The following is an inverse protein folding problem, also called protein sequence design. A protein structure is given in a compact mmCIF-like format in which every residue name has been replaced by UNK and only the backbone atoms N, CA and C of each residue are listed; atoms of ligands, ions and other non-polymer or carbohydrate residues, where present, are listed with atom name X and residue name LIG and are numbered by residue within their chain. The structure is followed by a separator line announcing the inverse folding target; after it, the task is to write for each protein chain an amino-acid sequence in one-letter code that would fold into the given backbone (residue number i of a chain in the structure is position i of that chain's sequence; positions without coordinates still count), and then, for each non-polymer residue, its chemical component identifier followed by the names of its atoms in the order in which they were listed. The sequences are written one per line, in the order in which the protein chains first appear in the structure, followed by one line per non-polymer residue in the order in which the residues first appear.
data_IF_970381594801
#
_entry.id   IF_970381594801
#
_cell.length_a   1.000
_cell.length_b   1.000
_cell.length_c   1.000
_cell.angle_alpha   90.00
_cell.angle_beta   90.00
_cell.angle_gamma   90.00
#
_symmetry.space_group_name_H-M   'P 1'
#
loop_
_entity.id
_entity.type
_entity.pdbx_description
1 polymer ?
#
# COMPACT_ATOMS: atom_id res chain seq x y z
N UNK A 1 22.36 20.19 12.54
CA UNK A 1 20.73 20.24 13.29
C UNK A 1 19.34 20.73 12.63
N UNK A 2 19.43 20.85 11.45
CA UNK A 2 18.35 20.84 10.25
C UNK A 2 17.67 19.55 10.51
N UNK A 3 18.77 18.33 10.38
CA UNK A 3 17.76 17.03 9.54
C UNK A 3 17.28 16.03 10.32
N UNK A 4 16.94 16.48 11.58
CA UNK A 4 16.08 15.45 12.70
C UNK A 4 14.65 15.73 12.62
N UNK A 5 14.20 16.32 12.60
CA UNK A 5 12.69 17.07 12.40
C UNK A 5 12.14 16.74 10.62
N UNK A 6 12.97 16.69 10.13
CA UNK A 6 12.31 16.42 8.35
C UNK A 6 12.58 14.98 8.37
N UNK A 7 13.09 13.96 9.14
CA UNK A 7 12.47 12.96 10.08
C UNK A 7 11.74 12.38 9.53
N UNK A 8 10.71 12.72 10.91
CA UNK A 8 9.55 12.16 10.84
C UNK A 8 7.99 12.35 9.96
N UNK A 9 8.39 13.83 9.15
CA UNK A 9 7.52 13.63 8.01
C UNK A 9 7.74 13.56 6.66
N UNK A 10 9.22 12.84 6.18
CA UNK A 10 9.09 11.83 5.14
C UNK A 10 8.82 10.73 5.68
N UNK A 11 9.03 10.00 6.68
CA UNK A 11 8.34 8.47 6.40
C UNK A 11 6.81 8.60 6.32
N UNK A 12 6.48 9.31 6.96
CA UNK A 12 4.25 9.34 6.76
C UNK A 12 4.60 10.06 5.05
N UNK A 13 5.05 10.94 4.40
CA UNK A 13 5.06 11.25 3.12
C UNK A 13 5.27 10.01 2.15
N UNK A 14 6.08 9.35 2.37
CA UNK A 14 6.67 7.85 1.60
C UNK A 14 5.80 6.76 2.12
N UNK A 15 4.99 6.36 2.97
CA UNK A 15 4.13 5.63 3.09
C UNK A 15 2.79 5.80 2.66
N UNK A 16 2.30 6.59 2.59
CA UNK A 16 1.01 7.56 2.23
C UNK A 16 1.39 7.51 0.35
N UNK A 17 2.81 7.84 -0.29
CA UNK A 17 3.09 7.55 -1.87
C UNK A 17 2.92 5.79 -2.00
N UNK A 18 3.21 5.29 -0.91
CA UNK A 18 3.69 3.73 -1.65
C UNK A 18 2.57 3.01 -1.70
N UNK A 19 1.63 3.43 -0.47
CA UNK A 19 -0.21 2.71 -0.49
C UNK A 19 -0.98 3.41 -1.82
N UNK A 20 -0.59 4.54 -2.07
CA UNK A 20 -1.16 5.10 -3.01
C UNK A 20 -0.69 4.38 -4.76
N UNK A 21 0.80 4.41 -5.10
CA UNK A 21 0.71 3.78 -5.98
C UNK A 21 0.60 2.42 -6.19
N UNK A 22 0.39 1.22 -5.13
CA UNK A 22 0.13 0.43 -5.17
C UNK A 22 -0.97 0.34 -5.52
N UNK A 23 -2.05 0.77 -4.69
CA UNK A 23 -3.74 1.10 -5.28
C UNK A 23 -3.76 1.05 -6.44
N UNK A 24 -3.35 2.15 -7.01
CA UNK A 24 -3.67 2.44 -8.54
C UNK A 24 -2.84 1.41 -9.45
N UNK A 25 -1.65 0.88 -9.09
CA UNK A 25 -0.94 -0.54 -9.76
C UNK A 25 -2.15 -1.77 -9.49
N UNK A 26 -2.84 -1.94 -8.70
CA UNK A 26 -3.80 -2.88 -7.99
C UNK A 26 -5.11 -2.82 -8.73
N UNK A 27 -5.57 -1.49 -9.16
CA UNK A 27 -6.77 -1.63 -9.99
C UNK A 27 -6.34 -1.76 -11.20
N UNK A 28 -5.56 -0.87 -11.74
CA UNK A 28 -5.24 -1.28 -13.40
C UNK A 28 -5.03 -2.38 -13.43
N UNK A 29 -4.25 -3.79 -12.73
CA UNK A 29 -4.02 -5.01 -12.77
C UNK A 29 -5.59 -5.66 -12.68
N UNK A 30 -6.34 -5.18 -11.55
CA UNK A 30 -7.45 -5.90 -12.11
C UNK A 30 -8.52 -5.61 -13.27
N UNK A 31 -8.96 -4.52 -13.76
CA UNK A 31 -8.98 -4.14 -15.18
C UNK A 31 -8.25 -5.52 -16.07
N UNK A 32 -7.21 -5.36 -15.62
CA UNK A 32 -6.12 -6.97 -16.91
C UNK A 32 -6.97 -7.70 -16.44
N UNK A 33 -7.44 -8.29 -14.86
CA UNK A 33 -7.50 -9.74 -14.84
C UNK A 33 -9.12 -10.23 -14.95
N UNK A 34 -10.20 -8.75 -14.84
CA UNK A 34 -11.22 -9.29 -14.86
C UNK A 34 -12.18 -9.11 -15.93
N UNK A 35 -11.24 -8.15 -16.87
CA UNK A 35 -11.48 -7.95 -18.74
C UNK A 35 -13.49 -7.42 -18.69
N UNK A 36 -13.74 -6.57 -19.80
CA UNK A 36 -14.94 -7.18 -19.94
C UNK A 36 -15.15 -7.41 -21.36
N UNK A 37 -16.23 -8.24 -21.56
CA UNK A 37 -16.36 -9.17 -22.59
C UNK A 37 -17.11 -8.07 -24.06
N UNK A 38 -18.22 -6.99 -23.64
CA UNK A 38 -18.42 -6.06 -23.85
C UNK A 38 -18.02 -5.26 -24.84
N UNK A 39 -16.30 -5.19 -24.41
CA UNK A 39 -15.72 -4.11 -25.01
C UNK A 39 -14.74 -4.95 -26.10
N UNK A 40 -15.07 -6.48 -26.63
CA UNK A 40 -14.07 -7.10 -26.60
C UNK A 40 -12.16 -7.16 -26.34
N UNK A 41 -11.88 -6.64 -24.89
CA UNK A 41 -10.91 -6.51 -24.08
C UNK A 41 -10.73 -8.01 -23.49
N UNK A 42 -10.27 -9.05 -24.27
CA UNK A 42 -9.75 -10.00 -23.34
C UNK A 42 -9.00 -10.10 -22.63
N UNK A 43 -8.94 -11.09 -21.07
CA UNK A 43 -8.39 -10.86 -20.15
C UNK A 43 -7.09 -11.05 -20.78
N UNK A 44 -6.15 -10.17 -20.56
CA UNK A 44 -4.80 -10.80 -21.15
C UNK A 44 -3.90 -11.30 -19.92
N UNK A 45 -4.72 -11.53 -18.84
CA UNK A 45 -4.26 -12.76 -17.84
C UNK A 45 -4.36 -14.14 -18.62
N UNK A 46 -5.74 -14.00 -19.47
CA UNK A 46 -6.05 -15.69 -20.09
C UNK A 46 -5.10 -15.77 -20.71
N UNK A 47 -4.47 -15.21 -21.84
CA UNK A 47 -3.08 -15.38 -22.85
C UNK A 47 -2.03 -15.30 -22.10
N UNK A 48 -1.80 -14.50 -20.92
CA UNK A 48 -0.04 -14.91 -20.02
C UNK A 48 -0.48 -15.12 -18.93
N UNK A 49 -1.22 -15.89 -18.10
CA UNK A 49 -1.35 -16.58 -17.11
C UNK A 49 -0.23 -16.86 -16.16
N UNK A 50 0.82 -17.30 -16.39
CA UNK A 50 1.82 -17.71 -15.73
C UNK A 50 2.67 -15.99 -15.03
N UNK A 51 2.97 -15.72 -16.34
CA UNK A 51 3.18 -13.55 -15.89
C UNK A 51 2.32 -12.64 -14.79
N UNK A 52 1.06 -12.83 -14.95
CA UNK A 52 0.14 -12.54 -14.50
C UNK A 52 -0.29 -13.10 -13.19
N UNK A 53 -0.26 -14.36 -12.95
CA UNK A 53 0.29 -14.50 -11.41
C UNK A 53 0.84 -14.31 -10.87
N UNK A 54 2.27 -14.08 -11.61
CA UNK A 54 3.30 -13.95 -10.82
C UNK A 54 4.05 -12.21 -10.27
N UNK A 55 3.34 -11.88 -11.24
CA UNK A 55 2.79 -10.17 -10.75
C UNK A 55 1.53 -9.61 -9.96
N UNK A 56 0.47 -10.47 -9.79
CA UNK A 56 -0.35 -10.66 -9.19
C UNK A 56 0.20 -10.88 -7.12
N UNK A 57 1.36 -11.88 -7.57
CA UNK A 57 1.88 -12.29 -6.27
C UNK A 57 2.87 -11.40 -5.93
N UNK A 58 3.66 -10.67 -6.67
CA UNK A 58 4.59 -9.13 -6.45
C UNK A 58 3.76 -7.98 -5.75
N UNK A 59 2.33 -7.83 -6.40
CA UNK A 59 1.71 -6.58 -5.78
C UNK A 59 0.83 -7.24 -4.51
N UNK A 60 0.64 -8.44 -4.08
CA UNK A 60 -0.22 -8.70 -3.01
C UNK A 60 1.07 -8.54 -2.10
N UNK A 61 2.08 -9.02 -2.53
CA UNK A 61 3.35 -8.84 -1.10
C UNK A 61 3.68 -7.49 -1.08
N UNK A 62 3.72 -6.76 -2.26
CA UNK A 62 3.96 -5.00 -1.57
C UNK A 62 2.18 -4.36 -0.94
N UNK A 63 1.17 -5.06 -1.19
CA UNK A 63 -0.24 -4.19 -0.58
C UNK A 63 0.40 -4.69 1.04
N UNK A 64 0.71 -6.22 1.22
CA UNK A 64 1.05 -6.63 2.73
C UNK A 64 1.72 -6.01 3.11
N UNK A 65 3.15 -5.71 2.57
CA UNK A 65 4.32 -4.97 2.97
C UNK A 65 3.91 -3.44 3.62
N UNK A 66 2.95 -2.80 2.87
CA UNK A 66 2.56 -1.08 3.17
C UNK A 66 1.62 -1.03 4.01
N UNK A 67 0.47 -1.82 4.20
CA UNK A 67 -0.13 -2.39 5.48
C UNK A 67 0.41 -2.44 6.56
N UNK A 68 1.17 -3.67 6.88
CA UNK A 68 2.18 -3.51 7.99
C UNK A 68 2.59 -2.52 8.33
N UNK A 69 3.47 -2.13 7.73
CA UNK A 69 3.66 -0.16 7.61
C UNK A 69 3.17 0.52 8.30
N UNK A 70 1.91 0.57 7.67
CA UNK A 70 0.93 1.68 8.21
C UNK A 70 0.50 1.40 9.60
N UNK A 71 0.47 -0.15 9.73
CA UNK A 71 -0.24 -0.71 11.01
C UNK A 71 0.95 -0.30 12.81
N UNK A 72 2.00 -0.69 11.84
CA UNK A 72 3.35 0.05 12.81
C UNK A 72 3.21 1.38 13.14
N UNK A 73 3.02 2.45 11.96
CA UNK A 73 2.76 4.14 12.33
C UNK A 73 1.71 4.09 13.04
N UNK A 74 0.04 3.21 12.82
CA UNK A 74 -0.54 3.75 13.80
C UNK A 74 -0.34 3.25 15.15
N UNK A 75 -0.17 2.31 15.68
CA UNK A 75 0.52 1.36 17.34
C UNK A 75 1.39 2.94 17.86
N UNK A 76 2.55 3.35 17.11
CA UNK A 76 3.40 4.02 17.76
C UNK A 76 2.70 5.76 18.43
N UNK A 77 1.40 5.98 16.96
CA UNK A 77 0.98 7.22 16.98
C UNK A 77 0.15 6.86 18.78
N UNK A 78 -0.51 5.57 18.33
CA UNK A 78 -2.10 5.05 19.36
C UNK A 78 -1.22 5.32 20.82
N UNK A 79 0.17 4.69 21.17
CA UNK A 79 0.98 4.36 22.04
C UNK A 79 1.28 5.76 22.83
N UNK A 80 1.75 6.69 21.73
CA UNK A 80 2.10 8.41 22.47
C UNK A 80 0.67 8.82 23.02
N UNK A 81 -0.63 8.57 22.00
CA UNK A 81 -1.45 8.97 22.71
C UNK A 81 -1.87 8.63 23.75
N UNK A 82 -1.92 7.44 24.36
CA UNK A 82 -2.25 6.68 25.42
C UNK A 82 -1.36 7.61 26.96
N UNK A 83 -0.23 7.59 26.51
CA UNK A 83 1.03 7.74 27.46
C UNK A 83 1.07 9.31 27.67
N UNK A 84 0.51 9.94 26.49
CA UNK A 84 0.31 11.68 27.34
C UNK A 84 -0.98 11.60 28.08
N UNK A 85 -2.01 10.92 27.73
CA UNK A 85 -3.00 10.97 28.64
C UNK A 85 -3.37 10.11 29.85
N UNK A 86 -2.25 9.74 29.99
CA UNK A 86 -1.79 9.21 31.58
C UNK A 86 -1.27 9.96 32.10
N UNK A 87 -0.28 10.73 32.04
CA UNK A 87 0.65 11.72 32.95
C UNK A 87 -0.31 12.90 32.56
N UNK A 88 -1.42 13.09 32.41
CA UNK A 88 -2.44 14.11 33.17
C UNK A 88 -3.11 13.62 34.25
N UNK A 89 -3.01 13.01 35.00
CA UNK A 89 -3.58 12.74 36.37
C UNK A 89 -2.84 12.73 37.90
#
# INVERSE_FOLDING_TARGET
MANQFTLPSYIEAMAYMSVAAIAAASESGMIGIRGEEELQWMKVCNMFGKFCNRGAGGVASAMLASVAMVLVSCISAFSLFRLYGATTQ
#
